data_IF_783632136407
#
_entry.id   IF_783632136407
#
_cell.length_a   1.000
_cell.length_b   1.000
_cell.length_c   1.000
_cell.angle_alpha   90.00
_cell.angle_beta   90.00
_cell.angle_gamma   90.00
#
_symmetry.space_group_name_H-M   'P 1'
#
loop_
_entity.id
_entity.type
_entity.pdbx_description
1 polymer ?
#
# COMPACT_ATOMS: atom_id res chain seq x y z
N UNK A 1 -2.40 5.49 -20.01
CA UNK A 1 -2.06 4.19 -18.94
C UNK A 1 -2.56 3.81 -17.84
N UNK A 2 -3.24 2.92 -17.10
CA UNK A 2 -3.47 3.28 -15.91
C UNK A 2 -2.98 3.66 -15.28
N UNK A 3 -3.46 4.42 -13.91
CA UNK A 3 -2.14 5.13 -12.98
C UNK A 3 -1.68 3.48 -11.99
N UNK A 4 -0.40 3.23 -12.11
CA UNK A 4 0.53 2.42 -11.12
C UNK A 4 -0.17 2.77 -9.59
N UNK A 5 -0.81 1.83 -8.96
CA UNK A 5 -1.59 2.47 -7.29
C UNK A 5 -0.25 1.53 -6.37
N UNK A 6 0.29 1.73 -5.65
CA UNK A 6 0.92 0.91 -4.37
C UNK A 6 0.43 1.30 -3.05
N UNK A 7 0.67 0.57 -2.19
CA UNK A 7 0.28 0.85 -0.80
C UNK A 7 1.96 0.38 -0.01
N UNK A 8 1.56 0.46 1.42
CA UNK A 8 2.14 -0.07 2.76
C UNK A 8 0.39 -0.46 3.22
N UNK A 9 0.40 -1.46 4.03
CA UNK A 9 -0.71 -2.12 4.82
C UNK A 9 -0.04 -2.60 6.13
N UNK A 10 -1.09 -2.61 7.62
CA UNK A 10 -0.24 -3.05 8.85
C UNK A 10 -2.03 -1.97 9.70
N UNK A 11 -1.59 -2.41 10.94
CA UNK A 11 -3.09 -2.18 12.10
C UNK A 11 -1.66 -1.87 13.44
N UNK A 12 -2.17 -0.60 13.91
CA UNK A 12 -2.11 0.53 13.44
C UNK A 12 -1.21 1.07 11.91
N UNK A 13 -1.78 2.07 11.01
CA UNK A 13 -0.61 2.33 9.87
C UNK A 13 -0.05 3.53 10.10
N UNK A 14 -1.13 4.85 10.55
CA UNK A 14 -1.00 6.42 10.38
C UNK A 14 0.19 6.77 10.52
N UNK A 15 1.55 6.07 11.64
CA UNK A 15 2.80 6.74 11.64
C UNK A 15 3.58 6.37 10.37
N UNK A 16 2.99 5.69 9.53
CA UNK A 16 3.91 5.32 8.43
C UNK A 16 4.35 6.26 7.85
N UNK A 17 5.81 6.38 7.71
CA UNK A 17 6.34 7.53 7.12
C UNK A 17 6.33 7.13 4.91
N UNK A 18 6.39 5.86 5.03
CA UNK A 18 6.16 5.37 3.47
C UNK A 18 5.74 6.30 2.44
N UNK A 19 4.41 6.57 2.82
CA UNK A 19 3.37 7.29 1.73
C UNK A 19 3.92 8.44 1.36
N UNK A 20 4.75 9.49 2.26
CA UNK A 20 5.90 10.62 1.67
C UNK A 20 6.93 10.52 1.46
N UNK A 21 7.81 9.24 1.03
CA UNK A 21 9.10 8.97 0.82
C UNK A 21 8.98 8.07 -0.72
N UNK A 22 7.96 7.28 -0.68
CA UNK A 22 7.48 6.76 -2.11
C UNK A 22 6.93 8.06 -3.19
N UNK A 23 5.69 8.60 -2.21
CA UNK A 23 5.48 9.82 -3.17
C UNK A 23 6.34 10.51 -3.98
N UNK A 24 7.19 11.09 -2.75
CA UNK A 24 8.45 12.33 -3.07
C UNK A 24 9.13 11.44 -4.45
N UNK A 25 9.31 10.20 -4.40
CA UNK A 25 10.40 9.59 -5.92
C UNK A 25 9.74 9.23 -6.56
N UNK A 26 8.65 9.26 -6.53
CA UNK A 26 7.15 8.80 -7.95
C UNK A 26 7.44 10.21 -8.61
N UNK A 27 7.47 11.74 -8.30
CA UNK A 27 7.39 13.04 -8.44
C UNK A 27 8.86 12.74 -8.87
N UNK A 28 10.05 12.99 -8.33
CA UNK A 28 11.20 13.17 -8.85
C UNK A 28 11.82 12.80 -9.76
N UNK A 29 11.05 11.29 -10.12
CA UNK A 29 11.26 10.65 -11.47
C UNK A 29 10.22 10.52 -12.04
N UNK A 30 9.38 11.25 -11.91
CA UNK A 30 8.04 11.19 -13.08
C UNK A 30 7.37 9.93 -13.45
N UNK A 31 7.47 9.68 -12.11
CA UNK A 31 6.49 7.67 -12.54
C UNK A 31 5.20 8.28 -12.28
N UNK A 32 4.32 7.87 -13.23
CA UNK A 32 2.87 7.65 -12.74
C UNK A 32 2.31 6.88 -12.30
N UNK A 33 2.00 7.05 -10.92
CA UNK A 33 1.39 6.33 -10.05
C UNK A 33 1.30 6.57 -8.68
N UNK A 34 0.63 6.37 -7.73
CA UNK A 34 0.69 6.41 -6.37
C UNK A 34 1.08 5.81 -5.40
N UNK A 35 1.09 5.97 -4.22
CA UNK A 35 1.41 5.52 -2.60
C UNK A 35 0.70 5.69 -1.73
N UNK A 36 0.33 5.01 -0.97
CA UNK A 36 -0.85 5.12 0.22
C UNK A 36 -0.88 3.89 1.15
N UNK A 37 -1.10 4.76 2.64
CA UNK A 37 -1.30 3.61 3.75
C UNK A 37 -2.59 3.03 3.47
N UNK A 38 -3.29 1.88 3.84
CA UNK A 38 -4.22 1.13 4.40
C UNK A 38 -4.07 0.60 5.44
N UNK A 39 -5.14 1.31 6.20
CA UNK A 39 -5.43 0.32 7.72
C UNK A 39 -6.41 -0.57 7.73
N UNK A 40 -5.46 -1.41 8.14
CA UNK A 40 -6.55 -3.15 7.51
C UNK A 40 -6.47 -3.75 8.54
N UNK A 41 -7.39 -4.08 9.45
CA UNK A 41 -6.76 -4.98 10.84
C UNK A 41 -7.15 -6.33 10.49
N UNK A 42 -6.90 -7.23 11.36
CA UNK A 42 -5.83 -8.56 10.94
C UNK A 42 -7.12 -9.88 10.42
N UNK A 43 -8.50 -9.00 10.69
CA UNK A 43 -9.31 -9.90 11.10
C UNK A 43 -9.90 -9.77 8.69
N UNK A 44 -9.31 -8.40 8.43
CA UNK A 44 -9.28 -8.54 6.92
C UNK A 44 -8.80 -8.48 5.98
N UNK A 45 -7.77 -8.96 6.69
CA UNK A 45 -6.16 -8.96 6.01
C UNK A 45 -6.18 -9.92 4.57
N UNK A 46 -6.82 -11.05 5.13
CA UNK A 46 -7.42 -12.20 4.03
C UNK A 46 -8.22 -11.64 3.01
N UNK A 47 -9.08 -10.71 3.31
CA UNK A 47 -10.09 -10.30 2.31
C UNK A 47 -9.53 -8.94 1.26
N UNK A 48 -8.71 -8.61 1.89
CA UNK A 48 -7.87 -7.14 1.31
C UNK A 48 -6.89 -7.43 0.57
N UNK A 49 -6.11 -8.91 0.49
CA UNK A 49 -4.96 -9.56 -0.43
C UNK A 49 -5.91 -10.32 -1.52
N UNK A 50 -7.49 -10.90 -1.23
CA UNK A 50 -8.20 -11.02 -2.60
C UNK A 50 -8.08 -9.97 -3.63
N UNK A 51 -8.70 -8.57 -2.80
CA UNK A 51 -9.12 -7.18 -3.46
C UNK A 51 -8.13 -6.96 -4.38
N UNK A 52 -6.91 -7.36 -4.17
CA UNK A 52 -5.72 -6.18 -4.27
C UNK A 52 -5.74 -6.20 -6.35
N UNK A 53 -5.89 -7.42 -6.38
CA UNK A 53 -6.19 -7.29 -8.26
C UNK A 53 -7.34 -6.46 -9.15
N UNK A 54 -8.74 -6.76 -8.19
CA UNK A 54 -9.19 -5.88 -8.43
C UNK A 54 -9.81 -3.95 -8.65
N UNK A 55 -8.51 -3.90 -7.42
CA UNK A 55 -8.56 -2.44 -7.01
C UNK A 55 -7.56 -1.78 -7.31
N UNK A 56 -6.35 -3.00 -8.61
CA UNK A 56 -5.56 -2.30 -9.39
C UNK A 56 -4.07 -1.69 -8.79
N UNK A 57 -4.16 -2.57 -7.99
CA UNK A 57 -2.72 -2.58 -6.92
C UNK A 57 -1.84 -3.44 -8.16
N UNK A 58 -0.51 -2.70 -8.48
CA UNK A 58 1.06 -3.56 -8.41
C UNK A 58 1.56 -3.83 -7.62
N UNK A 59 1.63 -3.85 -6.08
CA UNK A 59 2.01 -4.22 -5.23
C UNK A 59 2.42 -3.71 -3.87
N UNK A 60 2.54 -3.84 -2.91
CA UNK A 60 2.63 -3.48 -1.80
C UNK A 60 3.90 -4.11 -0.72
N UNK A 61 3.72 -3.11 0.69
CA UNK A 61 4.55 -3.31 1.76
C UNK A 61 3.67 -3.98 2.75
N UNK A 62 4.03 -4.84 3.68
CA UNK A 62 3.18 -5.31 5.02
C UNK A 62 4.22 -5.16 6.11
N UNK A 63 3.30 -4.21 7.15
CA UNK A 63 3.79 -4.40 8.10
C UNK A 63 2.93 -5.12 9.21
N UNK A 64 3.56 -4.78 11.03
CA UNK A 64 2.67 -5.61 11.72
C UNK A 64 1.77 -4.91 12.05
N UNK A 65 0.80 -6.39 12.06
CA UNK A 65 0.93 -7.67 12.72
C UNK A 65 0.47 -8.25 11.37
N UNK A 66 0.76 -8.41 10.31
CA UNK A 66 0.62 -8.74 9.13
C UNK A 66 1.36 -9.45 8.38
N UNK A 67 3.00 -9.44 9.01
CA UNK A 67 3.79 -9.90 8.63
C UNK A 67 4.33 -11.45 8.94
N UNK A 68 3.56 -11.49 10.07
CA UNK A 68 3.64 -13.16 10.55
C UNK A 68 2.11 -13.70 9.97
N UNK A 69 1.39 -13.40 9.56
CA UNK A 69 -0.42 -14.16 9.51
C UNK A 69 -0.34 -14.87 8.24
#
# INVERSE_FOLDING_TARGET
MAEKRAFVTGHPIAHSRSPKIHGYWLRQYGIDGSYQAIDVAPEDFAAFLKSLGEDGYRGGNVTIPHKEA
#
